data_IF_880156263935
#
_entry.id   IF_880156263935
#
_cell.length_a   1.000
_cell.length_b   1.000
_cell.length_c   1.000
_cell.angle_alpha   90.00
_cell.angle_beta   90.00
_cell.angle_gamma   90.00
#
_symmetry.space_group_name_H-M   'P 1'
#
loop_
_entity.id
_entity.type
_entity.pdbx_description
1 polymer ?
#
# COMPACT_ATOMS: atom_id res chain seq x y z
N UNK A 1 -17.63 -13.31 -10.02
CA UNK A 1 -16.91 -12.31 -9.45
C UNK A 1 -16.51 -12.92 -7.86
N UNK A 2 -15.27 -12.42 -7.26
CA UNK A 2 -14.68 -12.94 -6.25
C UNK A 2 -14.20 -11.48 -5.78
N UNK A 3 -14.07 -11.18 -4.27
CA UNK A 3 -13.61 -10.03 -3.95
C UNK A 3 -12.94 -11.07 -1.91
N UNK A 4 -11.81 -10.24 -1.82
CA UNK A 4 -11.10 -11.13 -1.08
C UNK A 4 -10.82 -9.83 -0.42
N UNK A 5 -10.42 -9.94 1.13
CA UNK A 5 -10.19 -9.23 2.10
C UNK A 5 -9.50 -9.44 3.22
N UNK A 6 -8.04 -9.08 3.50
CA UNK A 6 -7.23 -9.49 4.22
C UNK A 6 -6.19 -8.46 5.50
N UNK A 7 -5.84 -8.46 6.21
CA UNK A 7 -4.97 -7.81 7.19
C UNK A 7 -3.54 -8.89 7.20
N UNK A 8 -2.51 -8.04 7.60
CA UNK A 8 -1.53 -8.80 7.71
C UNK A 8 -0.27 -7.70 8.53
N UNK A 9 0.27 -8.29 9.42
CA UNK A 9 1.24 -7.68 10.55
C UNK A 9 2.42 -7.05 9.67
N UNK A 10 2.64 -6.06 9.88
CA UNK A 10 4.44 -5.71 9.66
C UNK A 10 4.94 -4.90 10.77
N UNK A 11 5.25 -5.52 11.34
CA UNK A 11 6.39 -5.38 12.91
C UNK A 11 5.04 -5.09 13.76
N UNK A 12 5.26 -4.29 14.56
CA UNK A 12 4.32 -4.51 15.94
C UNK A 12 3.49 -3.17 15.97
N UNK A 13 3.99 -2.52 14.97
CA UNK A 13 3.00 -1.29 14.64
C UNK A 13 2.72 -1.19 13.28
N UNK A 14 3.06 -1.99 12.43
CA UNK A 14 2.34 -1.73 11.41
C UNK A 14 1.51 -2.67 10.89
N UNK A 15 0.72 -3.00 9.38
CA UNK A 15 0.00 -3.77 8.95
C UNK A 15 -0.39 -3.78 7.67
N UNK A 16 -0.76 -4.06 6.85
CA UNK A 16 -0.76 -4.25 5.47
C UNK A 16 -2.28 -4.86 5.36
N UNK A 17 -3.24 -3.48 4.66
CA UNK A 17 -4.23 -3.67 3.99
C UNK A 17 -4.40 -4.36 2.90
N UNK A 18 -5.26 -5.64 2.81
CA UNK A 18 -5.17 -6.06 1.10
C UNK A 18 -6.68 -6.15 0.46
N UNK A 19 -7.12 -5.82 -0.75
CA UNK A 19 -8.41 -5.81 -1.14
C UNK A 19 -8.20 -6.34 -2.72
N UNK A 20 -8.89 -7.04 -3.00
CA UNK A 20 -8.67 -7.04 -4.16
C UNK A 20 -9.83 -8.12 -5.18
N UNK A 21 -10.51 -7.87 -5.91
CA UNK A 21 -11.14 -8.67 -6.94
C UNK A 21 -11.04 -8.67 -7.96
N UNK A 22 -11.31 -10.43 -8.22
CA UNK A 22 -11.55 -10.99 -9.53
C UNK A 22 -12.20 -12.26 -10.41
N UNK A 23 -12.23 -12.30 -11.35
CA UNK A 23 -12.98 -12.77 -12.01
C UNK A 23 -12.40 -14.27 -12.41
N UNK A 24 -12.57 -15.18 -12.08
CA UNK A 24 -11.52 -16.57 -12.12
C UNK A 24 -10.64 -16.57 -11.93
N UNK A 25 -9.15 -16.73 -12.30
CA UNK A 25 -8.17 -16.54 -12.04
C UNK A 25 -7.41 -14.86 -12.51
N UNK A 26 -8.40 -14.23 -12.92
CA UNK A 26 -7.65 -12.67 -13.30
C UNK A 26 -8.57 -11.80 -12.40
N UNK A 27 -7.49 -10.99 -11.47
CA UNK A 27 -7.39 -9.57 -11.24
C UNK A 27 -7.70 -8.69 -11.72
N UNK A 28 -9.13 -8.28 -11.61
CA UNK A 28 -9.38 -6.47 -12.18
C UNK A 28 -9.76 -5.67 -11.62
N UNK A 29 -9.35 -5.41 -9.89
CA UNK A 29 -9.28 -4.33 -9.23
C UNK A 29 -8.53 -5.03 -8.30
N UNK A 30 -7.01 -3.78 -7.47
CA UNK A 30 -6.79 -4.16 -5.89
C UNK A 30 -6.73 -2.54 -5.21
N UNK A 31 -6.31 -2.80 -4.11
CA UNK A 31 -5.41 -2.43 -3.36
C UNK A 31 -4.88 -2.81 -2.01
N UNK A 32 -3.62 -2.54 -1.94
CA UNK A 32 -2.93 -3.19 -0.82
C UNK A 32 -1.77 -1.69 -0.31
N UNK A 33 -2.25 -1.68 0.73
CA UNK A 33 -1.93 -0.40 1.64
C UNK A 33 -1.02 -0.63 3.41
N UNK A 34 -0.07 -0.10 3.70
CA UNK A 34 0.61 -0.42 4.37
C UNK A 34 0.09 0.49 5.25
N UNK A 35 0.37 0.90 6.72
CA UNK A 35 0.33 1.41 7.67
C UNK A 35 0.15 1.55 8.90
N UNK A 36 0.62 2.70 9.60
CA UNK A 36 1.44 2.32 10.86
C UNK A 36 0.48 2.90 12.11
N UNK A 37 0.79 2.85 12.99
CA UNK A 37 0.08 3.09 14.44
C UNK A 37 0.69 4.01 15.19
N UNK A 38 0.27 5.51 14.72
CA UNK A 38 1.43 6.84 15.79
C UNK A 38 0.03 7.11 16.69
N UNK A 39 0.47 7.45 18.17
CA UNK A 39 -0.38 7.66 18.95
C UNK A 39 -2.16 7.69 18.98
N UNK A 40 -1.93 6.02 18.50
CA UNK A 40 -3.31 5.33 19.01
C UNK A 40 -4.54 5.45 17.37
N UNK A 41 -3.63 6.02 16.53
CA UNK A 41 -4.28 6.36 15.03
C UNK A 41 -3.38 5.89 14.08
N UNK A 42 -4.46 5.05 13.00
CA UNK A 42 -3.56 4.86 11.74
C UNK A 42 -3.17 5.40 10.68
N UNK A 43 -1.84 5.53 10.54
CA UNK A 43 -1.22 6.72 9.49
C UNK A 43 -1.07 5.63 7.74
N UNK A 44 -1.32 5.85 6.60
CA UNK A 44 -1.38 5.43 5.60
C UNK A 44 0.17 6.11 5.09
N UNK A 45 0.83 4.60 4.74
CA UNK A 45 2.79 5.18 4.21
C UNK A 45 2.40 5.46 2.79
N UNK A 46 2.30 3.92 2.18
CA UNK A 46 2.29 3.68 1.05
C UNK A 46 0.55 2.92 0.46
N UNK A 47 0.33 3.36 -0.07
CA UNK A 47 -0.67 2.46 -0.90
C UNK A 47 -0.27 2.28 -2.79
N UNK A 48 -0.57 0.76 -2.75
CA UNK A 48 -1.04 0.76 -4.30
C UNK A 48 -2.57 0.98 -4.53
N UNK A 49 -3.10 0.93 -5.55
CA UNK A 49 -4.26 0.55 -6.85
C UNK A 49 -4.26 0.47 -7.63
N UNK A 50 -5.60 0.06 -8.17
CA UNK A 50 -5.95 0.25 -10.06
C UNK A 50 -6.84 1.38 -9.85
N UNK A 51 -6.21 2.69 -10.25
CA UNK A 51 -7.20 3.60 -10.56
C UNK A 51 -7.21 3.74 -11.78
N UNK A 52 -8.17 3.82 -12.57
CA UNK A 52 -8.78 4.22 -14.04
C UNK A 52 -8.03 2.90 -14.84
N UNK A 53 -7.80 1.38 -14.23
CA UNK A 53 -7.50 0.38 -14.91
C UNK A 53 -5.66 0.03 -15.02
N UNK A 54 -5.14 1.18 -14.39
CA UNK A 54 -3.70 1.02 -14.45
C UNK A 54 -3.37 0.95 -12.53
N UNK A 55 -2.41 0.19 -12.39
CA UNK A 55 -1.95 -0.01 -11.44
C UNK A 55 -0.56 0.94 -11.09
N UNK A 56 -0.96 1.83 -9.86
CA UNK A 56 -0.25 2.89 -8.77
C UNK A 56 0.10 2.98 -7.81
N UNK A 57 1.58 3.72 -7.22
CA UNK A 57 2.11 3.84 -6.35
C UNK A 57 1.89 4.89 -5.66
N UNK A 58 1.22 5.16 -4.38
CA UNK A 58 0.71 6.34 -4.04
C UNK A 58 2.10 6.30 -2.59
N UNK A 59 2.76 7.49 -2.23
CA UNK A 59 3.11 7.54 -0.68
C UNK A 59 2.41 8.71 -0.44
N UNK A 60 2.83 8.50 0.77
CA UNK A 60 1.54 9.62 1.72
C UNK A 60 2.34 10.28 2.59
N UNK A 61 2.79 11.11 2.63
CA UNK A 61 3.64 12.02 3.59
C UNK A 61 2.35 12.01 4.56
N UNK A 62 3.30 12.56 6.30
CA UNK A 62 2.32 12.77 7.50
C UNK A 62 1.67 14.12 7.23
N UNK A 63 1.90 15.01 6.58
CA UNK A 63 1.00 16.31 5.82
C UNK A 63 0.31 16.15 4.97
N UNK A 64 -0.21 15.10 4.46
CA UNK A 64 -1.16 14.46 3.25
C UNK A 64 -0.86 14.49 2.28
N UNK A 65 0.59 14.99 1.56
CA UNK A 65 1.19 14.68 0.44
C UNK A 65 1.26 13.40 -0.30
N UNK A 66 0.38 13.27 -1.07
CA UNK A 66 0.88 11.97 -2.24
C UNK A 66 1.89 12.30 -3.30
N UNK A 67 2.68 11.89 -3.32
CA UNK A 67 3.43 11.05 -4.49
C UNK A 67 2.94 9.81 -5.35
N UNK A 68 2.58 10.43 -6.67
CA UNK A 68 1.96 9.39 -7.26
C UNK A 68 3.08 8.74 -8.40
N UNK A 69 3.54 7.93 -8.30
CA UNK A 69 4.03 6.72 -9.51
C UNK A 69 3.22 5.29 -10.19
N UNK A 70 3.20 5.69 -11.98
CA UNK A 70 2.44 4.65 -12.24
C UNK A 70 3.37 3.48 -12.10
N UNK A 71 2.77 2.20 -12.35
CA UNK A 71 3.80 1.03 -12.38
C UNK A 71 3.35 0.73 -13.42
N UNK A 72 4.93 0.07 -14.30
CA UNK A 72 5.35 -0.24 -15.85
C UNK A 72 4.35 -1.86 -15.97
N UNK A 73 3.34 -1.71 -15.64
CA UNK A 73 2.30 -3.24 -15.60
C UNK A 73 1.03 -3.19 -15.83
N UNK A 74 0.89 -3.84 -17.32
CA UNK A 74 -0.55 -4.17 -17.87
C UNK A 74 -1.18 -4.97 -17.62
N UNK A 75 -0.58 -5.92 -16.72
CA UNK A 75 -0.92 -7.24 -16.15
C UNK A 75 -1.38 -7.04 -14.52
N UNK A 76 -2.42 -6.93 -13.86
CA UNK A 76 -2.88 -6.09 -12.87
C UNK A 76 -2.87 -7.49 -11.47
N UNK A 77 -2.94 -8.87 -12.39
CA UNK A 77 -1.70 -10.04 -11.41
C UNK A 77 -0.59 -10.08 -10.79
N UNK A 78 0.14 -9.37 -11.92
CA UNK A 78 1.60 -9.12 -11.58
C UNK A 78 1.68 -8.04 -10.80
N UNK A 79 0.84 -6.56 -11.32
CA UNK A 79 1.18 -5.54 -10.52
C UNK A 79 0.60 -6.12 -8.97
N UNK A 80 -0.59 -6.68 -8.67
CA UNK A 80 -0.93 -7.21 -6.62
C UNK A 80 0.30 -7.58 -6.43
N UNK A 81 1.14 -8.46 -7.11
CA UNK A 81 2.41 -9.71 -6.97
C UNK A 81 2.76 -8.39 -6.58
N UNK A 82 4.05 -7.56 -7.19
CA UNK A 82 4.75 -6.72 -7.48
C UNK A 82 3.95 -5.83 -5.44
N UNK A 83 3.23 -5.24 -5.52
CA UNK A 83 2.68 -4.71 -4.54
C UNK A 83 2.76 -5.08 -3.10
N UNK A 84 2.22 -6.43 -3.05
CA UNK A 84 2.29 -7.12 -1.99
C UNK A 84 4.04 -7.88 -1.51
N UNK A 85 4.73 -8.04 -2.44
CA UNK A 85 5.99 -7.84 -2.30
C UNK A 85 6.78 -6.92 -1.91
N UNK A 86 6.20 -5.11 -2.91
CA UNK A 86 7.50 -4.72 -2.43
C UNK A 86 7.14 -4.32 -0.65
N UNK A 87 6.12 -4.32 -0.33
CA UNK A 87 5.90 -4.01 0.96
C UNK A 87 5.58 -4.51 1.49
N UNK A 88 6.22 -6.51 1.52
CA UNK A 88 6.98 -7.32 2.82
C UNK A 88 8.34 -7.04 2.76
N UNK A 89 9.00 -6.62 1.70
CA UNK A 89 10.53 -6.28 1.83
C UNK A 89 10.55 -5.15 2.31
N UNK A 90 10.30 -4.22 1.60
CA UNK A 90 10.64 -2.79 2.33
C UNK A 90 9.70 -1.50 2.95
N UNK A 91 8.83 -2.41 3.71
CA UNK A 91 8.12 -1.55 4.68
C UNK A 91 8.78 -0.86 5.57
N UNK A 92 9.93 -1.55 6.22
CA UNK A 92 10.72 -0.40 7.19
C UNK A 92 11.31 0.45 6.88
N UNK A 93 11.65 0.85 5.56
CA UNK A 93 12.42 2.24 4.91
C UNK A 93 11.32 2.82 4.81
N UNK A 94 10.10 2.71 4.44
CA UNK A 94 8.93 2.91 4.08
C UNK A 94 8.75 4.29 5.84
N UNK A 95 8.64 2.65 6.55
CA UNK A 95 8.58 3.66 8.26
C UNK A 95 9.57 4.49 8.59
N UNK A 96 10.69 4.09 8.16
CA UNK A 96 11.80 5.26 8.76
C UNK A 96 11.50 6.81 7.91
N UNK A 97 11.32 6.30 6.88
CA UNK A 97 10.81 8.04 5.84
C UNK A 97 9.52 8.57 6.63
N UNK A 98 8.49 8.00 6.70
CA UNK A 98 7.81 8.60 7.27
C UNK A 98 7.81 8.92 8.83
N UNK A 99 8.17 8.35 9.70
CA UNK A 99 8.76 9.07 11.27
C UNK A 99 9.83 9.67 10.92
N UNK A 100 10.58 9.78 10.01
CA UNK A 100 11.53 11.43 9.79
C UNK A 100 10.59 12.25 9.85
N UNK A 101 9.56 12.85 8.77
CA UNK A 101 8.79 13.73 8.47
C UNK A 101 7.68 14.13 9.92
N UNK A 102 7.41 12.54 10.72
CA UNK A 102 6.75 13.33 12.12
C UNK A 102 7.40 14.13 12.88
N UNK A 103 8.95 13.92 13.11
CA UNK A 103 9.59 14.21 14.24
C UNK A 103 9.81 15.75 13.82
N UNK A 104 9.65 16.18 12.64
CA UNK A 104 10.03 17.31 11.87
C UNK A 104 8.86 18.44 11.87
N UNK A 105 7.98 17.82 11.91
CA UNK A 105 6.68 18.67 12.38
C UNK A 105 5.38 18.13 13.56
N UNK A 106 6.55 17.61 14.59
CA UNK A 106 6.11 17.54 16.14
C UNK A 106 7.05 19.05 16.51
#
# INVERSE_FOLDING_TARGET
>A
MKIVEYVTPLGIDGRRRTRHVRIGSKIIEFVVQYEIKINNEWYPIVRYDTSHGFAHKDRLSYKGDVIKEELPFNDLNLALTFAEKDLKDNWQKYKEHFLKEVIKYD
#
